data_IF_094643452274
#
_entry.id   IF_094643452274
#
_cell.length_a   1.000
_cell.length_b   1.000
_cell.length_c   1.000
_cell.angle_alpha   90.00
_cell.angle_beta   90.00
_cell.angle_gamma   90.00
#
_symmetry.space_group_name_H-M   'P 1'
#
loop_
_entity.id
_entity.type
_entity.pdbx_description
1 polymer ?
#
# COMPACT_ATOMS: atom_id res chain seq x y z
N UNK A 1 9.22 -5.86 19.89
CA UNK A 1 9.39 -5.05 18.54
C UNK A 1 8.85 -5.96 17.08
N UNK A 2 8.14 -7.42 17.34
CA UNK A 2 7.57 -8.32 16.33
C UNK A 2 6.06 -7.81 16.01
N UNK A 3 5.50 -7.47 16.91
CA UNK A 3 3.52 -7.35 16.83
C UNK A 3 3.18 -6.62 15.40
N UNK A 4 4.16 -5.59 15.34
CA UNK A 4 4.20 -4.61 14.29
C UNK A 4 4.06 -5.04 12.40
N UNK A 5 5.20 -5.80 12.88
CA UNK A 5 6.01 -6.71 11.53
C UNK A 5 5.64 -7.45 11.25
N UNK A 6 4.58 -8.43 12.54
CA UNK A 6 4.00 -9.26 11.79
C UNK A 6 2.54 -8.84 11.45
N UNK A 7 1.78 -7.63 12.04
CA UNK A 7 0.66 -7.22 11.14
C UNK A 7 0.89 -6.52 9.67
N UNK A 8 2.02 -5.80 9.66
CA UNK A 8 2.29 -5.28 8.05
C UNK A 8 2.29 -6.31 7.23
N UNK A 9 2.93 -7.79 7.90
CA UNK A 9 3.17 -9.51 6.97
C UNK A 9 1.96 -9.74 6.59
N UNK A 10 0.75 -9.98 7.52
CA UNK A 10 -0.24 -10.86 7.81
C UNK A 10 -1.05 -9.50 6.64
N UNK A 11 -1.45 -8.24 6.77
CA UNK A 11 -2.05 -7.38 5.77
C UNK A 11 -1.70 -7.18 4.33
N UNK A 12 0.42 -7.38 4.13
CA UNK A 12 -0.06 -7.60 3.07
C UNK A 12 -0.12 -8.82 2.31
N UNK A 13 0.19 -10.16 3.02
CA UNK A 13 -0.47 -11.66 2.17
C UNK A 13 -1.81 -11.51 1.92
N UNK A 14 -2.70 -10.87 2.67
CA UNK A 14 -4.07 -10.63 2.67
C UNK A 14 -4.39 -9.42 1.02
N UNK A 15 -3.77 -8.75 0.94
CA UNK A 15 -3.80 -7.97 -0.01
C UNK A 15 -2.78 -8.54 -1.24
N UNK A 16 -2.33 -9.13 -1.37
CA UNK A 16 -1.09 -9.85 -2.39
C UNK A 16 -2.77 -11.11 -2.87
N UNK A 17 -3.28 -11.88 -1.59
CA UNK A 17 -3.94 -12.97 -2.44
C UNK A 17 -5.19 -12.15 -2.87
N UNK A 18 -5.91 -10.60 -2.61
CA UNK A 18 -6.55 -10.25 -3.50
C UNK A 18 -6.59 -9.88 -4.57
N UNK A 19 -5.28 -9.65 -4.84
CA UNK A 19 -5.02 -8.92 -6.11
C UNK A 19 -4.08 -10.13 -7.26
N UNK A 20 -4.30 -11.27 -6.71
CA UNK A 20 -4.05 -12.87 -7.44
C UNK A 20 -5.14 -13.35 -7.62
N UNK A 21 -6.37 -12.42 -7.30
CA UNK A 21 -7.69 -13.28 -7.51
C UNK A 21 -7.84 -12.85 -9.52
N UNK A 22 -8.33 -13.84 -10.18
CA UNK A 22 -8.38 -13.96 -11.83
C UNK A 22 -9.26 -12.27 -12.13
N UNK A 23 -8.54 -11.25 -12.64
CA UNK A 23 -9.21 -10.25 -13.10
C UNK A 23 -9.11 -10.11 -14.47
N UNK A 24 -10.00 -9.62 -14.95
CA UNK A 24 -10.37 -9.42 -16.43
C UNK A 24 -8.92 -8.84 -17.06
N UNK A 25 -8.08 -8.13 -16.99
CA UNK A 25 -6.91 -7.89 -16.81
C UNK A 25 -5.81 -8.06 -17.00
N UNK A 26 -4.47 -7.94 -17.85
CA UNK A 26 -3.21 -8.41 -17.66
C UNK A 26 -2.83 -7.58 -16.63
N UNK A 27 -2.67 -7.82 -15.87
CA UNK A 27 -1.93 -7.81 -14.62
C UNK A 27 -0.87 -8.55 -14.32
N UNK A 28 0.24 -7.59 -13.36
CA UNK A 28 1.83 -8.45 -13.42
C UNK A 28 1.78 -7.86 -11.71
N UNK A 29 1.64 -8.56 -10.58
CA UNK A 29 2.07 -8.31 -8.93
C UNK A 29 3.27 -9.05 -8.64
N UNK A 30 4.32 -7.76 -8.12
CA UNK A 30 5.26 -7.89 -7.58
C UNK A 30 4.83 -7.26 -6.17
N UNK A 31 5.86 -8.49 -5.21
CA UNK A 31 5.71 -8.24 -3.31
C UNK A 31 6.52 -8.20 -3.46
N UNK A 32 7.23 -6.61 -2.09
CA UNK A 32 8.36 -7.06 -1.55
C UNK A 32 9.93 -6.95 -2.42
N UNK A 33 9.38 -6.85 -3.96
CA UNK A 33 10.92 -6.88 -4.70
C UNK A 33 11.55 -5.40 -5.77
N UNK A 34 13.03 -5.17 -5.90
CA UNK A 34 12.74 -4.31 -6.86
C UNK A 34 12.52 -4.09 -7.90
N UNK A 35 12.02 -2.48 -7.96
CA UNK A 35 11.41 -2.30 -9.48
C UNK A 35 12.72 -2.46 -10.55
N UNK A 36 11.71 -3.42 -11.66
CA UNK A 36 12.42 -3.69 -12.66
C UNK A 36 13.61 -2.63 -13.26
N UNK A 37 14.69 -2.69 -13.61
CA UNK A 37 15.46 -2.07 -14.57
C UNK A 37 16.14 -0.62 -13.41
N UNK A 38 15.85 -0.30 -12.43
CA UNK A 38 16.20 0.60 -11.76
C UNK A 38 17.40 0.76 -10.97
N UNK A 39 18.28 1.88 -11.77
CA UNK A 39 19.96 1.20 -11.20
C UNK A 39 19.84 2.61 -9.86
N UNK A 40 20.88 1.72 -9.03
CA UNK A 40 20.97 3.02 -7.93
C UNK A 40 20.49 1.70 -6.35
N UNK A 41 20.25 2.51 -5.60
CA UNK A 41 20.08 1.46 -4.27
C UNK A 41 18.49 0.69 -4.22
N UNK A 42 18.38 -0.82 -3.82
CA UNK A 42 17.66 -2.11 -3.85
C UNK A 42 16.11 -1.36 -3.06
N UNK A 43 15.71 -0.32 -3.99
CA UNK A 43 14.51 -0.01 -2.96
C UNK A 43 13.36 -1.04 -3.20
N UNK A 44 12.89 -1.38 -2.58
CA UNK A 44 11.70 -2.61 -2.27
C UNK A 44 10.36 -2.25 -2.23
N UNK A 45 9.68 -1.64 -3.23
CA UNK A 45 8.30 -0.90 -2.52
C UNK A 45 7.50 -2.51 -2.35
N UNK A 46 6.70 -2.13 -1.29
CA UNK A 46 5.78 -3.22 -0.60
C UNK A 46 4.68 -3.67 -1.84
N UNK A 47 4.23 -3.13 -2.76
CA UNK A 47 3.80 -3.69 -3.78
C UNK A 47 3.80 -2.79 -4.74
N UNK A 48 4.03 -3.68 -6.08
CA UNK A 48 3.66 -3.26 -7.67
C UNK A 48 2.97 -3.82 -8.19
N UNK A 49 1.76 -3.56 -9.04
CA UNK A 49 1.25 -3.75 -9.65
C UNK A 49 0.71 -3.32 -11.11
N UNK A 50 1.65 -3.64 -11.73
CA UNK A 50 1.89 -3.44 -13.64
C UNK A 50 0.39 -3.26 -14.40
N UNK A 51 -0.30 -2.79 -14.46
CA UNK A 51 -1.32 -2.90 -15.67
C UNK A 51 -0.99 -2.64 -17.09
N UNK A 52 -0.95 -4.12 -17.72
CA UNK A 52 -0.28 -4.01 -19.12
C UNK A 52 -1.16 -3.26 -19.91
N UNK A 53 -2.45 -3.44 -20.47
CA UNK A 53 -3.98 -3.40 -20.70
C UNK A 53 -3.35 -1.55 -20.88
N UNK A 54 -4.04 -1.19 -19.41
CA UNK A 54 -3.61 0.51 -19.35
C UNK A 54 -2.22 1.30 -19.23
N UNK A 55 -0.97 0.74 -19.97
CA UNK A 55 0.33 0.67 -18.89
C UNK A 55 0.21 1.90 -18.01
N UNK A 56 -0.15 1.10 -16.94
CA UNK A 56 -0.28 1.84 -15.46
C UNK A 56 0.37 0.94 -14.66
N UNK A 57 1.37 2.12 -13.68
CA UNK A 57 1.87 0.84 -13.01
C UNK A 57 1.36 1.49 -11.68
N UNK A 58 0.74 0.71 -10.75
CA UNK A 58 1.07 1.37 -8.72
C UNK A 58 1.69 0.96 -8.00
N UNK A 59 2.65 2.14 -7.41
CA UNK A 59 3.54 1.62 -6.52
C UNK A 59 3.14 1.70 -5.23
N UNK A 60 2.88 0.70 -4.18
CA UNK A 60 2.06 0.52 -3.30
C UNK A 60 2.87 0.70 -1.37
N UNK A 61 2.82 1.35 -0.87
CA UNK A 61 3.49 0.97 0.64
C UNK A 61 2.42 0.62 1.73
N UNK A 62 2.28 -0.31 2.35
CA UNK A 62 1.49 -0.41 3.96
C UNK A 62 2.66 0.11 4.59
N UNK A 63 1.79 0.92 5.52
CA UNK A 63 1.88 1.73 6.52
C UNK A 63 1.00 1.06 8.03
N UNK A 64 1.63 0.54 8.85
CA UNK A 64 0.52 -0.25 10.10
C UNK A 64 1.05 1.17 11.44
N UNK A 65 -0.11 1.68 11.77
CA UNK A 65 0.27 2.70 12.55
C UNK A 65 -0.31 2.14 14.14
N UNK A 66 0.54 2.76 15.05
CA UNK A 66 -0.15 2.10 16.29
C UNK A 66 -1.13 3.63 16.60
N UNK A 67 -2.06 3.53 16.89
CA UNK A 67 -3.31 4.59 17.57
C UNK A 67 -2.16 5.28 18.94
N UNK A 68 -1.93 5.78 19.29
CA UNK A 68 -1.14 6.53 20.09
C UNK A 68 -2.13 7.83 20.04
N UNK A 69 -3.36 7.46 20.50
CA UNK A 69 -4.17 9.17 20.76
C UNK A 69 -3.74 9.87 21.34
N UNK A 70 -2.40 10.29 21.41
CA UNK A 70 -1.61 11.52 22.06
C UNK A 70 -2.04 12.76 21.43
N UNK A 71 -3.00 13.47 21.97
CA UNK A 71 -3.82 15.28 21.20
C UNK A 71 -4.09 15.08 20.45
N UNK A 72 -5.42 16.20 21.04
CA UNK A 72 -6.81 16.84 20.41
C UNK A 72 -6.01 18.06 19.18
N UNK A 73 -5.09 18.09 18.98
CA UNK A 73 -4.21 18.88 18.06
C UNK A 73 -3.55 18.47 16.78
N UNK A 74 -3.71 19.31 15.87
CA UNK A 74 -2.95 19.48 14.42
C UNK A 74 -2.83 18.30 13.62
N UNK A 75 -3.93 18.62 12.17
CA UNK A 75 -4.01 17.88 11.29
C UNK A 75 -2.16 18.48 10.24
N UNK A 76 -0.92 18.35 10.90
CA UNK A 76 -0.25 18.69 9.94
C UNK A 76 1.34 18.30 9.87
N UNK A 77 1.78 18.07 10.99
CA UNK A 77 3.51 17.63 11.15
C UNK A 77 3.76 16.83 10.87
N UNK A 78 3.18 14.89 11.43
CA UNK A 78 3.93 13.91 11.50
C UNK A 78 3.50 13.35 10.10
N UNK A 79 2.32 13.30 9.75
CA UNK A 79 1.97 12.54 8.70
C UNK A 79 2.60 12.72 6.96
N UNK A 80 1.68 14.58 7.19
CA UNK A 80 2.50 15.21 5.87
C UNK A 80 4.19 14.81 6.01
N UNK A 81 5.14 14.63 7.23
CA UNK A 81 6.43 14.60 6.79
C UNK A 81 6.68 13.10 6.45
N UNK A 82 5.87 12.13 6.85
CA UNK A 82 5.83 10.78 6.60
C UNK A 82 5.34 10.46 5.12
N UNK A 83 4.67 11.51 4.67
CA UNK A 83 4.08 10.93 3.12
C UNK A 83 5.49 11.69 2.23
N UNK A 84 5.65 12.98 2.76
CA UNK A 84 6.84 13.80 1.95
C UNK A 84 8.03 12.91 1.53
N UNK A 85 8.70 12.34 3.08
CA UNK A 85 9.93 11.10 2.99
C UNK A 85 9.29 10.17 2.19
N UNK A 86 8.10 9.21 2.32
CA UNK A 86 7.68 8.63 1.17
C UNK A 86 8.29 8.71 -0.29
N UNK A 87 7.37 9.69 -0.63
CA UNK A 87 7.47 10.77 -1.85
C UNK A 87 8.39 11.04 -2.25
N UNK A 88 9.34 11.47 -1.09
CA UNK A 88 10.72 11.52 -2.05
C UNK A 88 11.54 10.51 -2.45
N UNK A 89 11.47 9.38 -1.57
CA UNK A 89 12.18 7.88 -1.75
C UNK A 89 11.85 7.36 -3.19
N UNK A 90 10.11 7.87 -2.98
CA UNK A 90 9.75 6.91 -4.68
C UNK A 90 9.77 7.77 -5.66
N UNK A 91 9.95 8.92 -5.97
CA UNK A 91 10.50 10.37 -6.34
C UNK A 91 11.57 9.37 -7.92
N UNK A 92 12.40 8.88 -7.67
CA UNK A 92 13.41 7.68 -8.63
C UNK A 92 12.72 6.88 -9.09
N UNK A 93 11.86 6.15 -8.66
CA UNK A 93 11.19 4.83 -9.01
C UNK A 93 10.56 5.77 -9.84
N UNK A 94 9.15 6.44 -9.48
CA UNK A 94 8.17 7.12 -10.39
C UNK A 94 8.96 7.88 -11.86
N UNK A 95 10.18 8.83 -11.52
CA UNK A 95 10.57 9.43 -12.69
C UNK A 95 11.43 7.79 -13.45
N UNK A 96 11.97 7.19 -13.07
CA UNK A 96 12.02 5.59 -13.98
C UNK A 96 11.40 5.46 -14.78
N UNK A 97 9.91 4.86 -14.22
CA UNK A 97 9.31 3.95 -14.54
C UNK A 97 8.44 5.05 -16.01
N UNK A 98 8.32 6.59 -15.85
CA UNK A 98 7.81 7.14 -16.46
C UNK A 98 8.42 7.18 -17.74
N UNK A 99 10.15 7.38 -17.52
CA UNK A 99 10.65 6.93 -18.49
C UNK A 99 10.41 5.91 -19.70
N UNK A 100 9.89 4.73 -19.18
CA UNK A 100 9.95 3.94 -19.97
C UNK A 100 8.37 4.03 -20.61
N UNK A 101 7.69 5.15 -20.48
CA UNK A 101 6.10 4.81 -20.48
C UNK A 101 4.88 4.87 -19.68
N UNK A 102 4.87 4.45 -18.44
CA UNK A 102 4.18 3.77 -17.81
C UNK A 102 3.39 5.12 -16.82
N UNK A 103 2.51 5.13 -17.05
CA UNK A 103 1.67 5.72 -16.05
C UNK A 103 1.81 5.83 -14.56
N UNK A 104 2.39 6.15 -13.68
CA UNK A 104 2.94 5.81 -12.57
C UNK A 104 2.29 6.34 -11.10
N UNK A 105 1.32 5.62 -10.76
CA UNK A 105 0.52 6.27 -9.11
C UNK A 105 1.64 5.75 -8.07
N UNK A 106 2.11 6.42 -7.41
CA UNK A 106 2.52 6.21 -5.91
C UNK A 106 1.71 6.58 -5.00
N UNK A 107 1.65 5.30 -4.05
CA UNK A 107 0.21 5.11 -3.03
C UNK A 107 0.47 4.88 -1.66
N UNK A 108 -0.12 5.19 -0.83
CA UNK A 108 0.29 4.26 0.43
C UNK A 108 -1.19 3.74 1.09
N UNK A 109 -0.86 2.26 1.22
CA UNK A 109 -1.88 2.21 2.36
C UNK A 109 -2.16 2.41 3.83
N UNK A 110 -3.26 2.84 4.74
CA UNK A 110 -2.50 3.41 6.20
C UNK A 110 -3.64 2.55 6.66
N UNK A 111 -3.25 1.48 7.70
CA UNK A 111 -4.25 0.82 8.77
C UNK A 111 -3.58 1.28 9.99
N UNK A 112 -4.66 1.28 11.10
CA UNK A 112 -4.07 1.26 12.68
C UNK A 112 -4.31 0.74 13.05
N UNK A 113 -3.78 0.33 14.36
CA UNK A 113 -3.74 -1.41 15.07
C UNK A 113 -4.67 -1.28 15.75
N UNK A 114 -5.67 -0.44 16.03
CA UNK A 114 -7.25 -0.47 16.49
C UNK A 114 -8.21 -0.62 15.17
N UNK A 115 -7.53 -0.72 13.98
CA UNK A 115 -8.34 -1.82 13.20
C UNK A 115 -9.35 0.01 12.53
N UNK A 116 -8.54 0.91 12.48
CA UNK A 116 -8.64 2.43 11.61
C UNK A 116 -8.27 2.11 10.30
N UNK A 117 -8.88 2.71 9.26
CA UNK A 117 -8.64 2.97 8.16
C UNK A 117 -8.25 3.82 7.46
N UNK A 118 -7.62 4.32 6.64
CA UNK A 118 -7.44 5.32 5.84
C UNK A 118 -8.47 5.89 4.95
N UNK A 119 -9.53 6.62 4.67
CA UNK A 119 -10.45 6.71 4.03
C UNK A 119 -9.82 6.86 2.37
N UNK A 120 -8.22 7.28 2.05
CA UNK A 120 -7.78 6.86 1.11
C UNK A 120 -7.45 5.60 0.56
N UNK A 121 -7.81 4.34 1.32
CA UNK A 121 -7.21 3.09 1.06
C UNK A 121 -8.24 2.75 -0.11
N UNK A 122 -9.72 2.88 -0.02
CA UNK A 122 -10.93 2.41 -0.60
C UNK A 122 -10.16 3.11 -1.87
N UNK A 123 -9.76 4.65 -2.68
CA UNK A 123 -9.56 4.82 -3.50
C UNK A 123 -8.46 3.78 -4.14
N UNK A 124 -7.07 3.97 -3.68
CA UNK A 124 -5.94 3.26 -3.80
C UNK A 124 -6.32 1.59 -4.50
N UNK A 125 -7.43 1.15 -3.45
CA UNK A 125 -7.72 -0.23 -4.01
C UNK A 125 -8.43 -0.44 -5.27
N UNK A 126 -9.26 0.69 -5.80
CA UNK A 126 -10.25 0.67 -6.92
C UNK A 126 -9.37 1.50 -7.86
N UNK A 127 -8.83 2.22 -7.88
CA UNK A 127 -8.63 3.09 -9.03
C UNK A 127 -6.64 2.93 -9.39
N UNK A 128 -6.11 2.51 -7.98
CA UNK A 128 -4.93 2.45 -8.57
C UNK A 128 -4.71 0.82 -8.62
N UNK A 129 -4.73 -0.13 -7.53
CA UNK A 129 -4.90 -1.38 -8.19
C UNK A 129 -5.99 -1.72 -8.70
N UNK A 130 -7.20 -1.46 -9.16
CA UNK A 130 -8.05 -2.30 -10.10
C UNK A 130 -8.67 -3.26 -9.71
N UNK A 131 -8.58 -3.06 -8.46
CA UNK A 131 -9.74 -4.24 -7.43
C UNK A 131 -11.40 -3.59 -7.61
N UNK A 132 -12.58 -4.64 -7.71
CA UNK A 132 -13.96 -4.27 -7.81
C UNK A 132 -13.93 -3.90 -6.73
N UNK A 133 -14.91 -2.77 -7.15
CA UNK A 133 -15.37 -2.58 -5.66
C UNK A 133 -16.17 -3.37 -4.37
N UNK A 134 -16.42 -4.32 -4.68
CA UNK A 134 -17.19 -5.23 -3.82
C UNK A 134 -15.72 -6.14 -2.84
N UNK A 135 -14.79 -6.46 -3.80
CA UNK A 135 -13.69 -7.31 -3.42
C UNK A 135 -12.69 -6.24 -2.32
N UNK A 136 -12.26 -4.90 -2.81
CA UNK A 136 -12.16 -3.56 -2.27
C UNK A 136 -12.96 -3.31 -0.78
N UNK A 137 -14.04 -3.67 -0.48
CA UNK A 137 -14.40 -2.97 0.33
C UNK A 137 -14.83 -4.40 1.55
N UNK A 138 -14.21 -5.67 0.94
CA UNK A 138 -14.32 -7.03 1.41
C UNK A 138 -13.19 -6.94 2.46
N UNK A 139 -11.90 -6.50 1.58
CA UNK A 139 -10.29 -6.88 2.08
C UNK A 139 -10.13 -5.50 3.03
N UNK A 140 -11.12 -4.58 3.07
CA UNK A 140 -10.58 -3.15 4.07
C UNK A 140 -11.21 -3.96 5.26
N UNK A 141 -12.64 -4.56 5.42
CA UNK A 141 -13.11 -5.00 6.41
C UNK A 141 -12.37 -6.12 6.68
N UNK A 142 -11.68 -7.27 6.03
CA UNK A 142 -10.78 -8.38 6.82
C UNK A 142 -9.76 -7.77 7.24
N UNK A 143 -8.79 -6.77 7.02
CA UNK A 143 -7.80 -6.06 7.19
C UNK A 143 -8.44 -5.23 8.81
N UNK A 144 -9.14 -4.49 8.71
CA UNK A 144 -9.54 -4.18 9.89
C UNK A 144 -9.91 -4.57 11.19
N UNK A 145 -10.52 -5.93 10.49
CA UNK A 145 -10.76 -6.95 11.83
C UNK A 145 -9.88 -7.66 12.25
N UNK A 146 -8.54 -7.77 11.49
CA UNK A 146 -7.37 -8.67 11.70
C UNK A 146 -6.49 -7.84 12.49
N UNK A 147 -6.30 -6.33 12.27
CA UNK A 147 -5.38 -5.18 13.05
C UNK A 147 -5.99 -5.72 14.69
N UNK A 148 -7.84 -5.20 14.70
CA UNK A 148 -8.41 -6.03 16.45
C UNK A 148 -7.97 -6.51 16.89
N UNK A 149 -7.89 -8.24 15.82
CA UNK A 149 -7.56 -9.27 16.27
C UNK A 149 -6.12 -9.61 16.68
N UNK A 150 -5.66 -8.95 16.00
CA UNK A 150 -3.69 -9.10 16.58
C UNK A 150 -3.43 -8.17 17.40
N UNK A 151 -4.01 -7.03 18.31
CA UNK A 151 -4.07 -5.90 19.32
C UNK A 151 -4.47 -6.67 20.26
N UNK A 152 -5.32 -7.89 20.41
CA UNK A 152 -5.76 -8.94 21.77
C UNK A 152 -4.61 -9.57 21.51
N UNK A 153 -3.80 -9.93 21.24
CA UNK A 153 -2.20 -10.99 21.33
C UNK A 153 -0.80 -10.04 21.70
N UNK A 154 -1.45 -8.98 22.39
CA UNK A 154 -0.22 -8.68 23.11
C UNK A 154 -0.60 -8.00 24.44
#
# INVERSE_FOLDING_TARGET
MDAVRGRHDSALRDIEHALRAPSGTRRELRVNQTVPGLPGPALRPDLQVYNHDQRTVAVVDLAVAFDRQDSDDAASSGLAKAAAEKAAKYAGIKRHLERQGWKVHLSALVYGSLGSVAASNYTVYTEHLGLLKRDAKRLDRTLSVQCIQSSRRI
#
